data_IF_588587195922
#
_entry.id   IF_588587195922
#
_cell.length_a   1.000
_cell.length_b   1.000
_cell.length_c   1.000
_cell.angle_alpha   90.00
_cell.angle_beta   90.00
_cell.angle_gamma   90.00
#
_symmetry.space_group_name_H-M   'P 1'
#
loop_
_entity.id
_entity.type
_entity.pdbx_description
1 polymer ?
#
# COMPACT_ATOMS: atom_id res chain seq x y z
N UNK A 1 -53.43 -5.24 47.04
CA UNK A 1 -53.88 -5.28 45.27
C UNK A 1 -52.66 -4.64 44.67
N UNK A 2 -51.46 -5.21 44.33
CA UNK A 2 -50.85 -4.55 42.97
C UNK A 2 -50.44 -4.85 41.86
N UNK A 3 -50.61 -4.95 40.82
CA UNK A 3 -50.81 -5.20 39.36
C UNK A 3 -49.41 -4.97 38.09
N UNK A 4 -48.54 -4.83 38.89
CA UNK A 4 -47.17 -4.65 37.95
C UNK A 4 -46.31 -5.01 38.62
N UNK A 5 -46.33 -6.81 38.28
CA UNK A 5 -45.70 -7.90 38.19
C UNK A 5 -45.61 -8.42 36.59
N UNK A 6 -44.76 -8.80 36.07
CA UNK A 6 -44.26 -8.99 34.55
C UNK A 6 -43.76 -8.07 33.97
N UNK A 7 -42.78 -7.46 33.82
CA UNK A 7 -41.84 -7.73 32.44
C UNK A 7 -40.45 -8.49 33.00
N UNK A 8 -40.74 -9.80 32.53
CA UNK A 8 -39.25 -10.47 32.78
C UNK A 8 -38.62 -10.04 31.37
N UNK A 9 -37.40 -9.67 31.70
CA UNK A 9 -36.60 -9.15 30.57
C UNK A 9 -35.75 -10.49 30.51
N UNK A 10 -36.20 -11.65 29.69
CA UNK A 10 -35.58 -12.15 28.99
C UNK A 10 -34.59 -12.44 28.60
N UNK A 11 -33.15 -12.63 29.47
CA UNK A 11 -32.06 -12.53 29.04
C UNK A 11 -32.11 -13.73 27.84
N UNK A 12 -31.94 -13.77 26.37
CA UNK A 12 -31.12 -14.63 25.66
C UNK A 12 -30.26 -15.03 26.31
N UNK A 13 -30.62 -16.81 26.50
CA UNK A 13 -29.71 -17.39 26.85
C UNK A 13 -28.05 -17.37 26.16
N UNK A 14 -26.93 -17.24 27.50
CA UNK A 14 -25.75 -17.47 26.96
C UNK A 14 -25.31 -18.13 25.64
N UNK A 15 -25.35 -18.09 24.99
CA UNK A 15 -24.80 -19.20 23.43
C UNK A 15 -23.65 -19.61 24.12
N UNK A 16 -23.48 -20.23 24.87
CA UNK A 16 -21.89 -20.93 25.41
C UNK A 16 -21.16 -21.05 23.79
N UNK A 17 -19.84 -20.33 24.55
CA UNK A 17 -18.50 -19.82 23.84
C UNK A 17 -17.34 -21.20 23.66
N UNK A 18 -18.65 -22.27 23.24
CA UNK A 18 -17.73 -23.50 23.41
C UNK A 18 -16.44 -23.18 21.71
N UNK A 19 -15.58 -23.52 22.11
CA UNK A 19 -14.65 -23.78 21.23
C UNK A 19 -15.51 -24.65 19.76
N UNK A 20 -15.56 -24.67 18.64
CA UNK A 20 -15.62 -25.50 17.64
C UNK A 20 -14.63 -26.93 18.15
N UNK A 21 -14.94 -28.55 17.81
CA UNK A 21 -14.32 -29.16 17.70
C UNK A 21 -13.28 -29.06 16.56
N UNK A 22 -12.26 -29.92 16.88
CA UNK A 22 -11.35 -30.02 15.30
C UNK A 22 -12.21 -31.26 14.26
N UNK A 23 -13.27 -31.98 14.31
CA UNK A 23 -13.88 -32.58 13.21
C UNK A 23 -14.96 -31.40 12.60
N UNK A 24 -15.60 -30.33 13.83
CA UNK A 24 -16.11 -29.73 13.16
C UNK A 24 -15.84 -28.50 12.61
N UNK A 25 -14.59 -28.08 12.93
CA UNK A 25 -13.74 -26.90 11.97
C UNK A 25 -12.96 -27.81 10.57
N UNK A 26 -12.98 -28.85 10.62
CA UNK A 26 -12.01 -29.34 9.20
C UNK A 26 -13.73 -29.48 8.47
N UNK A 27 -14.69 -30.07 8.91
CA UNK A 27 -15.79 -30.05 7.78
C UNK A 27 -16.20 -28.97 7.40
N UNK A 28 -15.94 -27.46 8.03
CA UNK A 28 -16.28 -26.03 7.67
C UNK A 28 -15.24 -26.03 6.94
N UNK A 29 -13.93 -25.96 6.84
CA UNK A 29 -12.98 -26.02 6.35
C UNK A 29 -13.03 -26.24 4.94
N UNK A 30 -13.69 -27.70 4.49
CA UNK A 30 -13.77 -28.68 3.42
C UNK A 30 -14.82 -28.08 2.77
N UNK A 31 -16.19 -27.54 3.74
CA UNK A 31 -16.75 -26.64 2.47
C UNK A 31 -16.82 -24.94 2.43
N UNK A 32 -15.63 -24.72 3.14
CA UNK A 32 -15.10 -23.35 2.92
C UNK A 32 -14.62 -23.12 1.55
N UNK A 33 -13.26 -24.35 1.52
CA UNK A 33 -12.52 -24.44 0.34
C UNK A 33 -13.41 -24.64 -1.05
N UNK A 34 -14.51 -25.32 -0.85
CA UNK A 34 -15.14 -25.42 -2.20
C UNK A 34 -16.27 -24.39 -2.52
N UNK A 35 -16.67 -23.57 -1.55
CA UNK A 35 -17.47 -22.01 -1.73
C UNK A 35 -17.17 -20.70 -1.12
N UNK A 36 -16.85 -20.04 -0.93
CA UNK A 36 -16.24 -18.57 -0.29
C UNK A 36 -17.45 -18.28 0.15
N UNK A 37 -18.30 -18.56 -0.14
CA UNK A 37 -19.85 -17.94 -0.02
C UNK A 37 -20.57 -18.99 0.59
N UNK A 38 -21.46 -18.55 1.50
CA UNK A 38 -22.47 -19.55 2.51
C UNK A 38 -23.81 -19.40 2.35
N UNK A 39 -24.49 -19.80 1.53
CA UNK A 39 -25.35 -19.50 1.00
C UNK A 39 -26.60 -20.49 2.11
N UNK A 40 -28.13 -19.44 2.32
CA UNK A 40 -28.90 -19.73 3.40
C UNK A 40 -28.99 -21.10 3.40
N UNK A 41 -28.87 -21.94 2.45
CA UNK A 41 -29.55 -23.77 2.18
C UNK A 41 -28.33 -24.74 2.81
N UNK A 42 -27.55 -23.85 2.92
CA UNK A 42 -26.04 -24.55 2.90
C UNK A 42 -25.96 -24.60 3.98
N UNK A 43 -25.84 -22.94 4.75
CA UNK A 43 -26.06 -23.16 6.37
C UNK A 43 -26.74 -23.75 7.09
N UNK A 44 -27.95 -23.63 6.58
CA UNK A 44 -28.81 -24.82 7.13
C UNK A 44 -28.49 -25.93 7.44
N UNK A 45 -28.30 -26.72 6.14
CA UNK A 45 -27.46 -27.94 6.17
C UNK A 45 -26.34 -28.36 6.82
N UNK A 46 -25.20 -27.17 6.85
CA UNK A 46 -24.01 -27.66 7.55
C UNK A 46 -24.36 -27.54 8.96
N UNK A 47 -25.16 -26.33 9.94
CA UNK A 47 -25.44 -26.38 11.19
C UNK A 47 -26.17 -27.68 11.10
N UNK A 48 -27.36 -28.34 10.42
CA UNK A 48 -27.96 -29.48 11.27
C UNK A 48 -26.88 -31.18 11.37
N UNK A 49 -25.83 -30.57 10.14
CA UNK A 49 -25.16 -31.90 9.87
C UNK A 49 -23.47 -31.60 11.14
N UNK A 50 -23.53 -30.39 11.56
CA UNK A 50 -22.74 -30.06 12.51
C UNK A 50 -22.58 -30.49 14.22
N UNK A 51 -23.94 -30.31 14.20
CA UNK A 51 -25.48 -29.65 15.59
C UNK A 51 -24.28 -28.45 16.15
N UNK A 52 -24.21 -27.57 15.13
CA UNK A 52 -24.57 -26.29 15.76
C UNK A 52 -25.37 -25.12 15.42
N UNK A 53 -25.91 -24.11 16.17
CA UNK A 53 -26.67 -22.91 15.50
C UNK A 53 -25.95 -22.36 14.24
N UNK A 54 -27.14 -21.65 13.47
CA UNK A 54 -26.89 -21.44 12.33
C UNK A 54 -26.10 -20.22 12.45
N UNK A 55 -26.16 -19.33 13.55
CA UNK A 55 -25.25 -18.24 13.93
C UNK A 55 -23.94 -18.51 13.77
N UNK A 56 -23.10 -19.84 14.79
CA UNK A 56 -22.13 -19.67 14.67
C UNK A 56 -21.43 -20.51 13.34
N UNK A 57 -22.26 -21.25 12.20
CA UNK A 57 -21.60 -21.12 11.16
C UNK A 57 -21.96 -19.80 10.42
N UNK A 58 -22.69 -18.93 10.73
CA UNK A 58 -22.40 -17.79 9.52
C UNK A 58 -21.31 -16.65 10.10
N UNK A 59 -20.57 -16.81 11.75
CA UNK A 59 -19.44 -16.14 12.29
C UNK A 59 -18.62 -16.84 12.08
N UNK A 60 -18.21 -17.90 12.02
CA UNK A 60 -17.25 -18.72 11.21
C UNK A 60 -16.82 -18.53 10.16
N UNK A 61 -17.68 -18.69 8.85
CA UNK A 61 -17.48 -17.88 7.81
C UNK A 61 -16.94 -16.76 7.79
N UNK A 62 -17.71 -15.67 8.19
CA UNK A 62 -17.01 -14.35 8.38
C UNK A 62 -15.84 -14.09 9.49
N UNK A 63 -15.44 -14.78 9.87
CA UNK A 63 -14.13 -14.98 10.66
C UNK A 63 -12.92 -15.36 9.22
N UNK A 64 -13.39 -16.45 8.85
CA UNK A 64 -12.81 -17.45 7.90
C UNK A 64 -12.64 -16.40 6.77
N UNK A 65 -13.43 -15.70 6.20
CA UNK A 65 -13.38 -14.50 5.02
C UNK A 65 -12.53 -13.85 5.49
N UNK A 66 -12.73 -13.15 6.99
CA UNK A 66 -11.58 -11.99 6.98
C UNK A 66 -10.00 -12.39 7.20
N UNK A 67 -10.20 -13.45 7.98
CA UNK A 67 -8.53 -13.87 7.79
C UNK A 67 -7.95 -14.37 6.60
N UNK A 68 -8.62 -15.11 5.43
CA UNK A 68 -8.36 -15.55 4.10
C UNK A 68 -7.91 -14.04 3.36
N UNK A 69 -8.58 -13.10 3.45
CA UNK A 69 -8.26 -11.74 2.94
C UNK A 69 -7.62 -10.93 3.07
N UNK A 70 -6.65 -11.11 4.36
CA UNK A 70 -5.87 -10.62 5.40
C UNK A 70 -4.09 -11.55 4.90
N UNK A 71 -4.64 -12.59 4.35
CA UNK A 71 -3.77 -13.56 4.26
C UNK A 71 -3.17 -13.00 3.16
N UNK A 72 -4.22 -12.63 2.05
CA UNK A 72 -3.73 -12.48 0.27
C UNK A 72 -3.50 -10.77 0.88
N UNK A 73 -3.52 -10.06 1.60
CA UNK A 73 -3.30 -8.78 1.60
C UNK A 73 -1.87 -8.82 2.30
N UNK A 74 -1.40 -9.64 2.90
CA UNK A 74 -0.43 -9.66 3.57
C UNK A 74 0.74 -10.00 2.12
N UNK A 75 0.21 -11.32 1.86
CA UNK A 75 0.99 -11.87 0.23
C UNK A 75 1.56 -10.64 -0.60
N UNK A 76 0.35 -9.63 -0.70
CA UNK A 76 0.06 -9.02 -2.37
C UNK A 76 1.82 -7.92 -1.39
N UNK A 77 1.50 -7.39 -0.37
CA UNK A 77 1.81 -6.79 0.24
C UNK A 77 3.50 -7.75 0.41
N UNK A 78 3.97 -8.48 0.19
CA UNK A 78 5.24 -8.96 0.28
C UNK A 78 5.54 -9.04 -0.72
N UNK A 79 5.10 -9.18 -1.80
CA UNK A 79 5.13 -9.44 -2.93
C UNK A 79 5.52 -7.78 -3.54
N UNK A 80 5.01 -6.72 -3.09
CA UNK A 80 5.33 -5.43 -4.06
C UNK A 80 6.47 -4.98 -3.12
N UNK A 81 6.82 -5.72 -1.88
CA UNK A 81 7.94 -5.04 -0.97
C UNK A 81 9.03 -5.47 -1.41
N UNK A 82 8.91 -6.84 -2.22
CA UNK A 82 10.14 -7.70 -2.77
C UNK A 82 10.89 -6.89 -3.97
N UNK A 83 9.40 -6.65 -4.79
CA UNK A 83 9.52 -5.67 -5.98
C UNK A 83 10.35 -4.53 -6.16
N UNK A 84 9.97 -3.67 -5.06
CA UNK A 84 11.11 -2.33 -4.93
C UNK A 84 11.58 -2.66 -4.35
N UNK A 85 12.54 -3.83 -3.09
CA UNK A 85 13.81 -4.02 -3.08
C UNK A 85 14.48 -4.34 -4.15
N UNK A 86 14.14 -5.23 -4.78
CA UNK A 86 14.61 -5.55 -6.43
C UNK A 86 15.10 -4.26 -7.10
N UNK A 87 13.93 -3.14 -7.44
CA UNK A 87 14.19 -2.39 -7.99
C UNK A 87 15.27 -1.55 -7.17
N UNK A 88 14.99 -1.20 -6.32
CA UNK A 88 16.48 -0.12 -5.52
C UNK A 88 17.96 -1.08 -5.60
N UNK A 89 17.75 -2.09 -5.47
CA UNK A 89 19.14 -2.71 -5.62
C UNK A 89 19.77 -2.21 -7.13
N UNK A 90 18.71 -2.48 -8.20
CA UNK A 90 18.86 -2.38 -9.39
C UNK A 90 19.64 -1.01 -10.03
N UNK A 91 18.76 -0.20 -9.23
CA UNK A 91 19.19 1.42 -9.30
C UNK A 91 20.31 1.98 -9.06
N UNK A 92 20.31 1.26 -7.68
CA UNK A 92 21.67 1.46 -7.13
C UNK A 92 23.25 0.94 -7.56
N UNK A 93 22.84 -0.16 -8.50
CA UNK A 93 24.13 -1.02 -9.81
C UNK A 93 23.79 0.24 -10.51
N UNK A 94 22.74 0.47 -11.13
CA UNK A 94 23.03 1.59 -12.62
C UNK A 94 23.50 2.86 -12.11
N UNK A 95 23.36 3.73 -10.89
CA UNK A 95 24.18 4.68 -10.53
C UNK A 95 25.77 4.85 -10.00
N UNK A 96 26.26 3.22 -9.62
CA UNK A 96 27.49 3.09 -10.19
C UNK A 96 28.22 3.39 -11.27
N UNK A 97 27.22 2.37 -12.28
CA UNK A 97 27.75 1.82 -13.80
C UNK A 97 27.60 3.74 -13.93
N UNK A 98 26.90 4.48 -14.20
CA UNK A 98 26.39 5.82 -14.68
C UNK A 98 28.02 6.26 -13.92
N UNK A 99 28.16 6.36 -12.85
CA UNK A 99 29.68 7.14 -12.45
C UNK A 99 30.25 6.60 -12.89
N UNK A 100 30.96 5.16 -13.13
CA UNK A 100 31.75 4.93 -13.74
C UNK A 100 31.85 5.19 -15.80
N UNK A 101 31.13 5.37 -15.90
CA UNK A 101 31.20 5.36 -17.39
C UNK A 101 31.32 7.36 -17.70
N UNK A 102 30.92 7.97 -16.74
CA UNK A 102 31.05 9.39 -16.68
C UNK A 102 32.88 9.37 -16.47
N UNK A 103 33.41 9.05 -15.17
CA UNK A 103 34.95 8.47 -15.69
C UNK A 103 35.69 8.46 -16.58
N UNK A 104 34.65 7.37 -17.67
CA UNK A 104 35.79 7.40 -18.60
C UNK A 104 35.43 8.04 -20.06
N UNK A 105 34.03 8.39 -20.05
CA UNK A 105 34.03 9.70 -20.48
C UNK A 105 35.10 11.17 -20.42
N UNK A 106 34.96 11.32 -18.71
CA UNK A 106 36.42 12.19 -19.04
C UNK A 106 37.82 12.06 -18.94
N UNK A 107 38.38 11.46 -19.01
CA UNK A 107 39.66 10.35 -19.06
C UNK A 107 39.78 10.39 -20.84
N UNK A 108 38.42 10.02 -21.72
CA UNK A 108 38.64 10.05 -23.19
C UNK A 108 38.61 11.58 -23.86
N UNK A 109 37.87 12.18 -23.10
CA UNK A 109 38.10 13.69 -23.25
C UNK A 109 39.46 14.54 -23.05
N UNK A 110 39.80 14.03 -21.92
CA UNK A 110 41.49 14.29 -21.38
C UNK A 110 42.47 14.08 -22.58
N UNK A 111 42.09 12.63 -22.62
CA UNK A 111 43.39 12.03 -23.63
C UNK A 111 42.87 13.34 -25.41
N UNK A 112 42.03 13.15 -25.32
CA UNK A 112 41.50 14.09 -26.96
C UNK A 112 42.26 15.18 -26.61
N UNK A 113 41.88 16.15 -26.14
CA UNK A 113 42.11 17.75 -25.69
C UNK A 113 43.93 17.58 -25.64
N UNK A 114 44.81 16.61 -24.75
CA UNK A 114 46.16 16.41 -24.88
C UNK A 114 46.88 16.06 -26.10
N UNK A 115 46.16 15.40 -27.06
CA UNK A 115 46.23 14.81 -28.30
C UNK A 115 46.69 16.13 -29.24
N UNK A 116 45.51 17.09 -28.79
CA UNK A 116 44.96 18.20 -29.53
C UNK A 116 46.54 19.49 -29.74
N UNK A 117 46.37 19.27 -28.12
CA UNK A 117 47.52 20.16 -27.70
C UNK A 117 48.69 20.18 -27.92
N UNK A 118 49.40 18.56 -28.70
CA UNK A 118 50.75 18.32 -29.03
C UNK A 118 50.86 18.66 -30.75
N UNK A 119 49.49 18.68 -31.57
CA UNK A 119 49.72 18.98 -32.87
C UNK A 119 49.93 20.73 -33.12
N UNK A 120 49.84 21.04 -32.01
CA UNK A 120 50.09 22.97 -31.76
C UNK A 120 51.21 23.39 -31.98
N UNK A 121 52.22 23.17 -31.95
CA UNK A 121 53.41 23.22 -32.07
C UNK A 121 54.06 23.24 -32.79
N UNK A 122 53.81 23.14 -34.46
CA UNK A 122 54.37 23.30 -35.40
C UNK A 122 54.12 24.12 -36.80
N UNK A 123 52.81 25.50 -36.47
CA UNK A 123 52.72 26.10 -36.97
C UNK A 123 52.52 27.82 -36.30
N UNK A 124 52.78 28.66 -35.61
CA UNK A 124 52.83 30.05 -36.00
C UNK A 124 51.97 30.92 -36.70
N UNK A 125 51.34 31.44 -36.05
CA UNK A 125 50.54 32.01 -36.02
C UNK A 125 49.02 32.41 -37.42
N UNK A 126 47.68 31.87 -36.65
CA UNK A 126 46.74 32.45 -37.76
C UNK A 126 45.50 33.15 -36.75
N UNK A 127 44.97 34.44 -36.71
CA UNK A 127 43.75 34.85 -36.04
C UNK A 127 43.17 34.62 -36.70
N UNK A 128 41.53 34.20 -35.63
CA UNK A 128 39.73 34.48 -35.92
C UNK A 128 39.67 32.73 -35.67
N UNK A 129 38.46 32.59 -34.90
CA UNK A 129 37.50 32.62 -34.64
C UNK A 129 36.75 32.92 -33.67
N UNK A 130 36.17 34.63 -33.37
CA UNK A 130 35.11 34.31 -32.21
C UNK A 130 33.58 33.63 -32.64
N UNK A 131 33.31 32.65 -32.06
CA UNK A 131 31.84 32.57 -32.15
C UNK A 131 31.26 32.09 -30.62
N UNK A 132 30.87 33.26 -30.02
CA UNK A 132 29.93 33.49 -28.97
C UNK A 132 28.44 32.46 -29.19
N UNK A 133 28.05 31.51 -28.69
CA UNK A 133 27.21 31.17 -27.73
C UNK A 133 26.81 31.29 -26.26
N UNK A 134 26.50 32.35 -25.83
CA UNK A 134 25.87 33.16 -24.67
C UNK A 134 24.41 31.61 -24.49
N UNK A 135 24.41 31.62 -23.48
CA UNK A 135 23.69 30.66 -22.38
C UNK A 135 23.47 31.14 -20.99
N UNK A 136 22.27 31.64 -20.79
CA UNK A 136 22.54 32.43 -19.48
C UNK A 136 22.83 31.83 -17.90
N UNK A 137 23.21 32.66 -17.26
CA UNK A 137 23.11 32.56 -15.67
C UNK A 137 21.74 32.22 -14.64
N UNK A 138 21.94 31.15 -14.02
CA UNK A 138 20.55 30.85 -13.64
C UNK A 138 21.37 30.39 -12.28
N UNK A 139 21.30 30.83 -11.19
CA UNK A 139 21.68 30.41 -9.68
C UNK A 139 22.36 29.36 -8.97
N UNK A 140 23.06 30.14 -8.58
CA UNK A 140 24.23 29.42 -7.42
C UNK A 140 23.50 27.89 -6.23
N UNK A 141 24.04 27.42 -6.23
CA UNK A 141 24.49 27.28 -5.13
C UNK A 141 25.91 26.30 -4.76
N UNK A 142 26.80 26.53 -3.62
CA UNK A 142 27.90 25.97 -3.49
C UNK A 142 27.62 24.79 -2.33
N UNK A 143 28.08 23.19 -2.45
CA UNK A 143 28.13 22.59 -1.12
C UNK A 143 27.55 22.99 0.32
N UNK A 144 27.23 22.02 1.01
CA UNK A 144 27.34 21.59 2.19
C UNK A 144 27.09 19.72 1.99
N UNK A 145 28.22 19.07 2.40
CA UNK A 145 28.15 17.68 2.83
C UNK A 145 28.08 17.75 4.04
N UNK A 146 27.37 17.38 4.65
CA UNK A 146 27.04 16.90 5.90
C UNK A 146 26.20 15.64 5.97
N UNK A 147 26.89 14.58 6.85
CA UNK A 147 26.36 13.35 7.01
C UNK A 147 24.81 13.46 8.31
N UNK A 148 23.58 12.69 8.02
CA UNK A 148 22.67 12.76 8.88
C UNK A 148 21.33 12.28 8.72
N UNK A 149 21.38 10.66 9.35
CA UNK A 149 20.28 10.18 9.24
C UNK A 149 18.69 11.08 9.68
N UNK A 150 17.92 11.27 9.14
CA UNK A 150 16.51 11.96 9.47
C UNK A 150 15.24 11.24 8.32
N UNK A 151 14.97 10.03 9.37
CA UNK A 151 13.63 9.16 8.64
C UNK A 151 12.84 10.10 9.15
N UNK A 152 12.64 10.73 8.02
CA UNK A 152 11.20 12.11 8.13
C UNK A 152 10.35 11.98 7.46
N UNK A 153 9.16 11.46 8.25
CA UNK A 153 7.72 11.30 7.92
C UNK A 153 6.88 11.79 7.06
N UNK A 154 7.33 12.34 5.77
CA UNK A 154 6.62 13.28 4.83
C UNK A 154 6.17 12.66 3.59
N UNK A 155 6.55 11.24 3.57
CA UNK A 155 6.14 10.24 2.84
C UNK A 155 4.46 9.79 2.83
N UNK A 156 4.30 8.88 3.88
CA UNK A 156 2.97 8.72 4.86
C UNK A 156 1.62 9.77 4.66
N UNK A 157 2.07 11.01 4.55
CA UNK A 157 0.88 11.87 4.39
C UNK A 157 0.26 11.86 2.83
N UNK A 158 0.68 11.35 1.65
CA UNK A 158 0.11 11.32 0.83
C UNK A 158 -0.51 9.77 0.58
N UNK A 159 -0.95 9.28 1.51
CA UNK A 159 -1.36 7.82 1.70
C UNK A 159 -2.50 7.72 2.49
N UNK A 160 -2.44 8.96 3.18
CA UNK A 160 -3.64 9.40 4.11
C UNK A 160 -4.11 10.85 3.93
N UNK A 161 -3.79 11.62 3.10
CA UNK A 161 -4.23 13.12 2.84
C UNK A 161 -5.27 13.11 1.49
N UNK A 162 -6.11 12.59 1.30
CA UNK A 162 -6.86 12.88 -0.39
C UNK A 162 -8.38 13.58 -0.04
N UNK A 163 -7.95 14.62 0.14
CA UNK A 163 -9.78 15.46 0.12
C UNK A 163 -10.66 15.39 -0.93
N UNK A 164 -11.73 14.13 -0.38
CA UNK A 164 -12.58 14.31 -1.35
C UNK A 164 -13.54 15.74 -0.34
N UNK A 165 -13.88 16.28 -1.77
CA UNK A 165 -14.69 17.57 -1.41
C UNK A 165 -15.82 17.46 -0.41
N UNK A 166 -16.10 17.81 0.90
CA UNK A 166 -16.80 18.01 2.06
C UNK A 166 -18.09 19.11 1.27
N UNK A 167 -18.82 18.55 0.32
CA UNK A 167 -20.01 19.15 0.03
C UNK A 167 -20.91 19.72 1.88
N UNK A 168 -21.28 20.63 1.62
CA UNK A 168 -22.07 21.21 2.72
C UNK A 168 -23.20 20.35 3.74
N UNK A 169 -23.37 20.24 4.77
CA UNK A 169 -24.35 19.58 5.71
C UNK A 169 -25.59 21.01 5.29
N UNK A 170 -26.10 20.57 3.97
CA UNK A 170 -28.09 20.66 3.96
C UNK A 170 -28.65 19.83 5.10
N UNK A 171 -28.97 20.32 5.75
CA UNK A 171 -29.84 19.75 6.85
C UNK A 171 -31.24 19.65 6.04
N UNK A 172 -31.42 18.04 5.74
CA UNK A 172 -32.45 17.85 5.17
C UNK A 172 -32.84 16.19 6.57
N UNK A 173 -33.81 16.29 7.11
CA UNK A 173 -34.50 15.49 8.20
C UNK A 173 -34.76 14.38 7.05
N UNK A 174 -34.17 13.45 7.42
CA UNK A 174 -34.70 11.74 6.62
C UNK A 174 -35.93 10.91 7.15
N UNK A 175 -35.81 11.78 8.78
CA UNK A 175 -36.94 10.72 9.30
C UNK A 175 -37.89 12.07 9.92
N UNK A 176 -38.65 12.83 8.72
CA UNK A 176 -40.16 13.27 9.14
C UNK A 176 -41.06 12.81 7.96
N UNK A 177 -42.06 12.92 8.55
CA UNK A 177 -43.15 13.09 7.94
C UNK A 177 -44.35 11.93 7.57
N UNK A 178 -44.31 10.95 8.54
CA UNK A 178 -45.93 10.37 8.40
C UNK A 178 -46.54 9.91 9.50
N UNK A 179 -46.76 10.46 10.69
CA UNK A 179 -48.44 10.58 10.16
C UNK A 179 -49.19 11.96 11.69
N UNK A 180 -49.68 12.51 10.88
CA UNK A 180 -50.78 13.38 12.08
C UNK A 180 -52.23 13.09 10.85
N UNK A 181 -53.43 12.34 11.64
CA UNK A 181 -54.49 12.62 12.16
C UNK A 181 -54.74 11.61 12.77
#
# INVERSE_FOLDING_TARGET
MDPYESHIQKHLPKYNKKRLTADQTRLLESSFNVTKHLDPDRKSQLAQQLGLPSRQVAVWYQNKRARWKNQSLESDFNAQKMKLESVLAENKRLDKEVERLRKELDKAQDLLVSLNVNNNHHVYNSSITALSNSCDEVGSSSLIHESGNCLDGEFYECLIGGEGQFGKPESHNFFSSSLSL
#
